data_IF_080179681376
#
_entry.id   IF_080179681376
#
_cell.length_a   1.000
_cell.length_b   1.000
_cell.length_c   1.000
_cell.angle_alpha   90.00
_cell.angle_beta   90.00
_cell.angle_gamma   90.00
#
_symmetry.space_group_name_H-M   'P 1'
#
loop_
_entity.id
_entity.type
_entity.pdbx_description
1 polymer ?
#
# COMPACT_ATOMS: atom_id res chain seq x y z
N UNK A 1 -79.04 -39.60 11.29
CA UNK A 1 -77.84 -40.10 10.85
C UNK A 1 -77.18 -38.83 10.43
N UNK A 2 -76.29 -37.93 10.95
CA UNK A 2 -75.68 -36.36 10.75
C UNK A 2 -73.90 -36.92 10.36
N UNK A 3 -74.27 -35.88 9.23
CA UNK A 3 -72.15 -36.16 8.55
C UNK A 3 -72.30 -34.91 8.93
N UNK A 4 -70.76 -34.66 9.54
CA UNK A 4 -70.16 -33.31 10.03
C UNK A 4 -68.70 -33.49 8.94
N UNK A 5 -68.70 -32.87 8.17
CA UNK A 5 -67.93 -32.39 7.10
C UNK A 5 -66.91 -31.90 7.88
N UNK A 6 -65.87 -31.66 7.92
CA UNK A 6 -64.46 -31.43 8.99
C UNK A 6 -63.94 -30.83 7.46
N UNK A 7 -64.22 -29.21 7.84
CA UNK A 7 -62.96 -28.46 6.91
C UNK A 7 -61.91 -28.26 7.80
N UNK A 8 -60.89 -28.61 6.55
CA UNK A 8 -59.51 -28.41 6.95
C UNK A 8 -58.90 -26.97 6.27
N UNK A 9 -58.79 -26.36 6.87
CA UNK A 9 -57.94 -25.03 6.81
C UNK A 9 -56.30 -25.28 6.25
N UNK A 10 -55.82 -25.21 5.36
CA UNK A 10 -54.54 -24.70 4.58
C UNK A 10 -53.16 -23.42 4.93
N UNK A 11 -52.87 -23.09 5.79
CA UNK A 11 -52.07 -21.98 6.14
C UNK A 11 -50.64 -22.16 5.46
N UNK A 12 -50.82 -21.46 4.09
CA UNK A 12 -49.50 -21.14 3.23
C UNK A 12 -48.59 -20.24 4.29
N UNK A 13 -47.52 -21.07 4.94
CA UNK A 13 -46.99 -20.04 5.34
C UNK A 13 -45.77 -19.03 4.33
N UNK A 14 -45.95 -18.42 3.59
CA UNK A 14 -45.02 -17.82 2.85
C UNK A 14 -43.67 -17.16 4.04
N UNK A 15 -42.84 -18.68 3.47
CA UNK A 15 -41.17 -17.84 4.35
C UNK A 15 -40.43 -17.08 2.89
N UNK A 16 -40.70 -15.72 3.51
CA UNK A 16 -39.71 -14.85 2.79
C UNK A 16 -37.82 -15.23 3.39
N UNK A 17 -37.64 -15.64 2.14
CA UNK A 17 -35.97 -16.26 2.40
C UNK A 17 -35.57 -14.86 2.24
N UNK A 18 -34.80 -14.61 3.40
CA UNK A 18 -34.11 -12.99 3.26
C UNK A 18 -32.60 -13.78 2.77
N UNK A 19 -32.58 -13.24 1.29
CA UNK A 19 -30.74 -13.93 1.20
C UNK A 19 -30.00 -12.68 1.59
N UNK A 20 -28.91 -12.38 2.74
CA UNK A 20 -28.07 -12.08 2.76
C UNK A 20 -27.18 -11.60 1.37
N UNK A 21 -27.36 -10.25 0.79
CA UNK A 21 -26.47 -9.87 -0.01
C UNK A 21 -25.34 -9.80 0.77
N UNK A 22 -24.50 -10.98 0.27
CA UNK A 22 -22.56 -10.14 0.02
C UNK A 22 -22.44 -9.01 -0.39
N UNK A 23 -22.17 -8.17 0.46
CA UNK A 23 -21.59 -6.74 -0.30
C UNK A 23 -20.03 -7.28 -0.32
N UNK A 24 -20.15 -7.46 -1.90
CA UNK A 24 -18.70 -7.61 -2.56
C UNK A 24 -18.09 -6.31 -2.20
N UNK A 25 -17.37 -6.05 -1.53
CA UNK A 25 -16.74 -5.20 -1.01
C UNK A 25 -15.65 -5.23 -2.49
N UNK A 26 -16.33 -3.70 -2.85
CA UNK A 26 -14.92 -3.47 -4.37
C UNK A 26 -14.23 -3.58 -4.67
N UNK A 27 -13.91 -4.28 -5.45
CA UNK A 27 -12.49 -4.55 -6.07
C UNK A 27 -11.76 -3.50 -6.90
N UNK A 28 -10.80 -3.03 -5.44
CA UNK A 28 -9.67 -2.05 -5.61
C UNK A 28 -8.80 -2.17 -6.13
N UNK A 29 -8.51 -1.30 -7.79
CA UNK A 29 -7.57 -1.67 -8.65
C UNK A 29 -6.11 -1.92 -7.70
N UNK A 30 -6.39 -3.42 -8.36
CA UNK A 30 -4.74 -4.11 -7.65
C UNK A 30 -3.68 -3.40 -8.42
N UNK A 31 -2.44 -2.98 -7.80
CA UNK A 31 -1.39 -2.76 -8.74
C UNK A 31 -0.83 -3.72 -9.10
N UNK A 32 -0.84 -3.85 -10.91
CA UNK A 32 -0.54 -4.50 -11.99
C UNK A 32 1.41 -4.87 -11.83
N UNK A 33 1.75 -5.99 -11.72
CA UNK A 33 3.12 -6.22 -12.44
C UNK A 33 3.53 -5.22 -13.53
N UNK A 34 4.86 -3.82 -13.80
CA UNK A 34 5.99 -4.66 -12.58
C UNK A 34 5.80 -3.50 -11.79
N UNK A 35 4.56 -2.61 -11.45
CA UNK A 35 4.84 -1.84 -10.43
C UNK A 35 4.79 -2.03 -8.90
N UNK A 36 3.72 -3.24 -8.83
CA UNK A 36 3.75 -4.07 -7.77
C UNK A 36 5.05 -4.73 -7.17
N UNK A 37 5.65 -5.05 -8.22
CA UNK A 37 6.86 -5.54 -7.51
C UNK A 37 7.87 -4.18 -7.24
N UNK A 38 7.56 -3.35 -7.60
CA UNK A 38 8.30 -1.79 -7.42
C UNK A 38 8.30 -1.95 -6.04
N UNK A 39 6.73 -1.88 -5.40
CA UNK A 39 5.88 -1.88 -4.30
C UNK A 39 6.41 -2.51 -3.29
N UNK A 40 6.88 -3.79 -3.56
CA UNK A 40 7.22 -4.99 -2.73
C UNK A 40 8.35 -4.44 -2.40
N UNK A 41 9.24 -4.28 -2.81
CA UNK A 41 10.35 -3.67 -2.26
C UNK A 41 10.57 -2.16 -1.68
N UNK A 42 10.04 -1.65 -2.36
CA UNK A 42 9.94 -0.27 -1.25
C UNK A 42 9.40 -0.36 -0.28
N UNK A 43 8.49 -1.18 0.19
CA UNK A 43 8.01 -1.08 1.60
C UNK A 43 8.86 -1.87 2.53
N UNK A 44 9.99 -2.86 2.05
CA UNK A 44 10.95 -3.54 2.31
C UNK A 44 11.89 -2.73 3.37
N UNK A 45 12.22 -1.82 2.01
CA UNK A 45 12.95 -0.42 2.52
C UNK A 45 12.54 0.15 3.83
N UNK A 46 11.37 0.93 3.67
CA UNK A 46 10.87 1.58 4.26
C UNK A 46 10.28 1.10 5.59
N UNK A 47 10.51 -0.54 5.99
CA UNK A 47 10.06 -1.34 6.95
C UNK A 47 11.57 -0.85 7.97
N UNK A 48 12.77 -1.51 6.72
CA UNK A 48 14.42 -1.56 7.64
C UNK A 48 14.53 -0.01 8.46
N UNK A 49 14.20 1.29 7.34
CA UNK A 49 14.70 2.39 7.99
C UNK A 49 14.04 2.93 9.35
N UNK A 50 12.51 2.76 9.20
CA UNK A 50 11.67 2.92 10.52
C UNK A 50 12.52 2.17 11.71
N UNK A 51 13.29 0.86 11.43
CA UNK A 51 14.02 0.15 12.83
C UNK A 51 14.72 0.88 12.74
N UNK A 52 15.65 1.75 12.41
CA UNK A 52 17.53 1.91 12.12
C UNK A 52 18.23 1.37 11.31
N UNK A 53 17.56 0.61 10.38
CA UNK A 53 18.34 -0.24 9.86
C UNK A 53 18.59 -0.26 8.71
N UNK A 54 20.02 -0.61 7.94
CA UNK A 54 19.90 -0.50 6.71
C UNK A 54 20.32 -1.62 6.03
N UNK A 55 19.78 -3.30 6.44
CA UNK A 55 20.12 -4.26 6.29
C UNK A 55 19.08 -4.67 4.38
N UNK A 56 19.92 -4.93 3.57
CA UNK A 56 19.18 -5.47 2.35
C UNK A 56 18.40 -4.01 1.52
N UNK A 57 18.41 -2.83 2.37
CA UNK A 57 18.01 -1.70 1.56
C UNK A 57 18.73 -1.67 0.19
N UNK A 58 20.19 -1.62 0.13
CA UNK A 58 21.01 -1.58 -1.03
C UNK A 58 20.21 -2.70 -2.44
N UNK A 59 20.29 -4.15 -1.79
CA UNK A 59 19.60 -5.20 -2.64
C UNK A 59 18.00 -4.64 -3.28
N UNK A 60 17.14 -3.92 -2.78
CA UNK A 60 16.00 -3.91 -2.83
C UNK A 60 15.44 -2.52 -3.65
N UNK A 61 16.56 -1.94 -3.36
CA UNK A 61 16.69 -0.56 -4.11
C UNK A 61 17.46 -0.84 -5.35
N UNK A 62 18.64 -1.91 -5.57
CA UNK A 62 19.05 -1.63 -7.10
C UNK A 62 17.78 -2.78 -7.59
N UNK A 63 17.06 -3.73 -7.18
CA UNK A 63 15.78 -4.27 -7.52
C UNK A 63 14.90 -3.26 -8.19
N UNK A 64 14.42 -2.67 -7.57
CA UNK A 64 13.47 -1.53 -7.84
C UNK A 64 14.40 -0.81 -9.07
N UNK A 65 15.29 -0.43 -9.19
CA UNK A 65 16.13 0.42 -10.49
C UNK A 65 16.38 -0.92 -11.41
N UNK A 66 16.41 -2.07 -11.66
CA UNK A 66 16.63 -3.26 -12.55
C UNK A 66 14.87 -3.35 -13.09
N UNK A 67 13.86 -3.10 -12.25
CA UNK A 67 12.37 -3.59 -12.19
C UNK A 67 12.09 -2.62 -13.47
N UNK A 68 12.27 -1.15 -13.20
CA UNK A 68 12.04 -0.02 -13.72
C UNK A 68 12.59 0.05 -15.47
N UNK A 69 14.10 -0.12 -15.47
CA UNK A 69 15.00 -0.50 -16.47
C UNK A 69 14.49 -1.27 -17.17
N UNK A 70 14.16 -2.35 -16.96
CA UNK A 70 13.29 -3.73 -17.70
C UNK A 70 12.16 -3.41 -18.22
N UNK A 71 11.48 -2.56 -17.74
CA UNK A 71 9.74 -2.43 -18.39
C UNK A 71 9.06 -1.72 -17.67
N UNK A 72 9.24 -1.05 -16.30
CA UNK A 72 8.53 -0.77 -15.77
C UNK A 72 8.73 1.20 -16.28
N UNK A 73 9.37 1.68 -16.78
CA UNK A 73 9.87 3.13 -17.62
C UNK A 73 8.65 3.14 -18.48
N UNK A 74 7.63 2.61 -18.84
CA UNK A 74 6.37 3.14 -19.40
C UNK A 74 5.41 3.78 -18.67
N UNK A 75 5.43 2.96 -17.15
CA UNK A 75 4.48 3.27 -16.34
C UNK A 75 5.37 4.44 -15.37
N UNK A 76 6.54 3.92 -15.18
CA UNK A 76 7.19 4.91 -13.72
C UNK A 76 8.22 5.90 -15.06
N UNK A 77 8.30 7.05 -13.83
CA UNK A 77 9.51 7.96 -14.72
C UNK A 77 10.99 7.32 -14.41
N UNK A 78 11.78 7.54 -15.44
CA UNK A 78 13.55 7.33 -15.66
C UNK A 78 14.22 7.44 -14.11
N UNK A 79 13.39 9.01 -13.54
CA UNK A 79 13.96 8.91 -12.54
C UNK A 79 13.78 8.04 -11.19
N UNK A 80 12.85 7.21 -11.16
CA UNK A 80 12.81 6.52 -9.93
C UNK A 80 13.53 5.40 -10.21
N UNK A 81 14.15 4.90 -11.24
CA UNK A 81 15.48 4.09 -11.19
C UNK A 81 16.84 4.39 -10.80
N UNK A 82 16.82 5.51 -11.12
CA UNK A 82 18.07 6.87 -10.86
C UNK A 82 18.12 6.86 -9.32
N UNK A 83 17.10 7.29 -8.67
CA UNK A 83 17.00 7.64 -7.19
C UNK A 83 17.19 5.99 -6.07
N UNK A 84 16.64 5.02 -7.08
CA UNK A 84 16.90 3.61 -6.35
C UNK A 84 17.89 3.32 -6.60
N UNK A 85 18.79 3.35 -7.60
CA UNK A 85 20.56 3.41 -7.53
C UNK A 85 21.60 4.50 -6.64
N UNK A 86 20.85 5.44 -6.67
CA UNK A 86 21.68 6.27 -5.17
C UNK A 86 21.41 5.77 -4.05
N UNK A 87 20.13 5.18 -3.90
CA UNK A 87 19.61 4.45 -2.71
C UNK A 87 20.48 3.14 -2.33
N UNK A 88 20.98 2.47 -3.40
CA UNK A 88 21.18 0.82 -3.24
C UNK A 88 22.88 1.41 -2.79
N UNK A 89 23.73 2.86 -3.71
CA UNK A 89 25.11 3.22 -3.37
C UNK A 89 25.31 3.43 -1.50
N UNK A 90 23.95 3.75 -0.41
CA UNK A 90 24.17 4.22 0.30
C UNK A 90 24.85 3.32 1.61
N UNK A 91 25.60 4.19 2.26
CA UNK A 91 26.61 3.35 3.06
C UNK A 91 26.39 3.63 4.69
N UNK A 92 25.13 4.48 4.99
CA UNK A 92 24.87 4.70 6.23
C UNK A 92 23.90 5.01 6.15
N UNK A 93 22.81 4.82 7.05
CA UNK A 93 21.37 5.26 7.88
C UNK A 93 20.78 6.75 7.28
N UNK A 94 21.51 7.69 7.24
CA UNK A 94 21.43 8.78 7.11
C UNK A 94 21.38 9.16 5.40
N UNK A 95 22.55 8.47 5.47
CA UNK A 95 22.71 8.62 3.13
C UNK A 95 21.03 7.97 2.65
N UNK A 96 21.03 6.75 3.55
CA UNK A 96 19.92 5.53 2.98
C UNK A 96 18.80 6.52 3.62
N UNK A 97 18.25 7.34 3.85
CA UNK A 97 17.07 8.29 4.44
C UNK A 97 16.81 9.54 3.79
N UNK A 98 18.33 10.21 3.10
CA UNK A 98 18.62 11.35 2.75
C UNK A 98 17.97 10.86 0.65
N UNK A 99 18.55 9.12 0.81
CA UNK A 99 17.91 8.89 -0.87
C UNK A 99 17.08 8.91 -0.96
N UNK A 100 16.25 8.04 -0.10
CA UNK A 100 14.35 7.17 0.05
C UNK A 100 13.99 8.46 0.11
N UNK A 101 13.97 9.86 0.14
CA UNK A 101 13.39 10.63 0.39
C UNK A 101 12.76 11.13 -1.16
N UNK A 102 13.31 11.63 -2.15
CA UNK A 102 12.86 11.48 -3.63
C UNK A 102 12.42 10.29 -4.06
N UNK A 103 12.98 9.05 -3.98
CA UNK A 103 11.90 7.96 -4.21
C UNK A 103 10.92 7.46 -3.81
N UNK A 104 10.51 7.91 -2.37
CA UNK A 104 9.59 7.95 -1.87
C UNK A 104 8.57 9.41 -2.43
N UNK A 105 8.82 10.29 -2.94
CA UNK A 105 8.16 11.13 -3.20
C UNK A 105 7.39 10.68 -4.73
N UNK A 106 8.52 10.04 -5.40
CA UNK A 106 8.19 9.93 -7.13
C UNK A 106 6.91 8.68 -7.31
N UNK A 107 7.16 7.59 -6.02
CA UNK A 107 6.04 6.95 -5.89
C UNK A 107 4.81 7.22 -5.74
N UNK A 108 5.05 7.77 -3.94
CA UNK A 108 3.83 8.37 -3.81
C UNK A 108 2.67 9.49 -5.28
N UNK A 109 3.86 10.72 -5.59
CA UNK A 109 2.97 11.38 -6.92
C UNK A 109 3.01 10.33 -7.96
N UNK A 110 2.87 8.88 -8.49
CA UNK A 110 2.68 7.94 -9.34
C UNK A 110 1.48 7.32 -8.65
N UNK A 111 1.42 7.00 -7.29
CA UNK A 111 0.40 6.45 -7.05
C UNK A 111 -1.20 7.42 -6.84
N UNK A 112 -1.07 8.59 -6.13
CA UNK A 112 -1.42 9.91 -6.23
C UNK A 112 -2.35 9.79 -8.01
N UNK A 113 -1.18 10.33 -9.26
CA UNK A 113 -1.53 10.69 -10.58
C UNK A 113 -2.77 9.46 -11.15
N UNK A 114 -2.32 8.06 -10.79
CA UNK A 114 -2.92 7.07 -11.53
C UNK A 114 -4.36 6.75 -10.80
N UNK A 115 -4.60 6.99 -9.72
CA UNK A 115 -5.38 6.62 -8.65
C UNK A 115 -5.35 5.24 -8.26
N UNK A 116 -4.18 5.05 -7.88
CA UNK A 116 -4.22 2.94 -8.02
C UNK A 116 -3.35 2.85 -6.53
N UNK A 117 -4.10 1.84 -5.87
CA UNK A 117 -2.94 1.40 -4.84
C UNK A 117 -4.21 2.06 -3.70
N UNK A 118 -5.01 2.27 -4.27
CA UNK A 118 -6.00 3.06 -3.19
C UNK A 118 -6.79 1.73 -2.29
N UNK A 119 -6.84 2.22 -0.79
CA UNK A 119 -6.82 1.24 0.60
C UNK A 119 -5.91 0.57 0.86
N UNK A 120 -5.11 0.05 0.08
CA UNK A 120 -4.15 -1.00 -0.02
C UNK A 120 -2.47 -0.08 0.64
N UNK A 121 -2.39 0.90 0.34
CA UNK A 121 -1.27 2.15 0.54
C UNK A 121 -1.78 3.33 1.24
N UNK A 122 -0.98 3.88 2.07
CA UNK A 122 -1.93 5.07 2.59
C UNK A 122 0.00 5.83 2.41
N UNK A 123 -0.93 6.94 2.43
CA UNK A 123 0.40 8.66 2.23
C UNK A 123 0.91 8.48 3.48
N UNK A 124 1.89 8.83 4.26
CA UNK A 124 2.16 9.56 5.61
C UNK A 124 3.18 10.51 5.37
N UNK A 125 2.70 11.38 6.17
CA UNK A 125 4.19 12.97 5.64
C UNK A 125 4.34 13.08 7.14
N UNK A 126 5.72 13.75 7.33
CA UNK A 126 6.20 14.28 8.75
C UNK A 126 6.77 15.74 8.35
N UNK A 127 6.27 16.41 9.21
CA UNK A 127 5.87 18.05 9.02
C UNK A 127 7.61 18.60 9.28
N UNK A 128 8.60 17.95 10.23
CA UNK A 128 9.54 17.98 11.03
C UNK A 128 10.40 17.54 9.56
N UNK A 129 10.45 16.45 8.98
CA UNK A 129 11.60 16.29 7.97
C UNK A 129 10.73 16.65 6.40
N UNK A 130 9.71 17.35 6.41
CA UNK A 130 9.10 17.73 5.76
C UNK A 130 8.75 16.61 4.68
N UNK A 131 8.78 15.85 4.36
CA UNK A 131 8.41 14.52 3.18
C UNK A 131 7.43 13.52 3.76
N UNK A 132 7.17 12.75 2.50
CA UNK A 132 5.88 11.62 2.77
C UNK A 132 6.75 10.10 2.14
N UNK A 133 5.54 9.53 2.92
CA UNK A 133 6.22 8.27 2.67
C UNK A 133 4.75 7.23 2.45
N UNK A 134 4.79 6.33 1.55
CA UNK A 134 4.05 4.92 1.51
C UNK A 134 4.36 3.62 2.31
N UNK A 135 2.89 3.42 3.26
CA UNK A 135 3.18 2.13 3.92
C UNK A 135 1.62 1.50 3.97
N UNK A 136 1.59 0.53 4.28
CA UNK A 136 0.48 -0.38 4.18
C UNK A 136 -0.74 -0.27 5.60
N UNK A 137 -0.40 -0.23 6.23
CA UNK A 137 -0.75 -0.02 7.70
C UNK A 137 -1.19 1.77 8.31
N UNK A 138 -2.25 1.44 8.88
CA UNK A 138 -2.70 2.81 10.03
C UNK A 138 -1.54 3.27 10.62
N UNK A 139 -1.41 2.48 11.15
CA UNK A 139 0.04 2.62 12.36
C UNK A 139 1.16 3.40 11.97
N UNK A 140 1.12 5.41 11.81
CA UNK A 140 2.73 5.17 11.33
C UNK A 140 4.13 4.72 11.98
N UNK A 141 4.58 4.42 10.89
CA UNK A 141 6.00 4.13 10.78
C UNK A 141 6.84 4.55 10.56
N UNK A 142 7.35 5.89 10.68
CA UNK A 142 8.51 6.47 10.26
C UNK A 142 9.42 6.38 9.50
N UNK A 143 9.91 6.44 8.53
CA UNK A 143 11.66 5.59 8.22
C UNK A 143 12.33 6.43 8.33
N UNK A 144 12.25 8.51 8.43
CA UNK A 144 12.65 9.14 8.36
C UNK A 144 13.70 9.38 9.86
N UNK A 145 12.65 9.23 10.64
CA UNK A 145 13.37 9.52 12.08
C UNK A 145 13.17 8.38 12.97
N UNK A 146 12.34 7.09 12.32
CA UNK A 146 13.16 5.62 12.97
C UNK A 146 12.13 5.76 14.66
N UNK A 147 13.24 4.65 15.27
CA UNK A 147 12.96 4.34 16.69
C UNK A 147 12.54 5.71 17.79
N UNK A 148 13.49 6.65 17.08
CA UNK A 148 13.25 7.69 18.01
C UNK A 148 12.31 8.59 18.09
N UNK A 149 11.56 8.37 17.04
CA UNK A 149 10.46 9.25 16.62
C UNK A 149 9.74 8.46 15.67
N UNK A 150 9.06 7.41 15.69
CA UNK A 150 8.37 6.18 14.97
C UNK A 150 6.96 6.59 14.63
N UNK A 151 6.35 7.24 15.13
CA UNK A 151 4.77 7.49 15.18
C UNK A 151 5.06 8.99 14.82
N UNK A 152 5.74 10.04 14.54
CA UNK A 152 5.89 11.42 13.98
C UNK A 152 5.16 10.91 12.52
N UNK A 153 4.24 11.74 12.23
CA UNK A 153 3.94 12.08 11.26
C UNK A 153 2.01 11.95 11.05
N UNK A 154 1.62 11.63 10.23
CA UNK A 154 0.13 12.14 10.00
C UNK A 154 -0.10 11.33 8.48
N UNK A 155 -1.48 10.53 8.63
CA UNK A 155 -1.80 9.86 7.46
C UNK A 155 -2.43 11.12 6.10
N UNK A 156 -2.23 11.27 5.38
CA UNK A 156 -2.49 11.64 4.04
C UNK A 156 -3.97 11.23 4.20
N UNK A 157 -5.32 12.22 3.64
CA UNK A 157 -6.59 11.85 3.36
C UNK A 157 -6.52 11.70 1.48
#
# INVERSE_FOLDING_TARGET
MKTKTLMTTLFAVSGLLFTPALARAADEPALMEPVKSVMDHYLKIQGELAKDSIKGVDEHAAAIAKVVKGGAMKMLSSDVAKQADTLAQAKDLKAARAAFKPLSASLVKYLADNKSGVGTYHEAYCPMVKASWLQTGKAIKNPYMGKQMLSCGELKN
#
